data_IF_407445209901
#
_entry.id   IF_407445209901
#
_cell.length_a   1.000
_cell.length_b   1.000
_cell.length_c   1.000
_cell.angle_alpha   90.00
_cell.angle_beta   90.00
_cell.angle_gamma   90.00
#
_symmetry.space_group_name_H-M   'P 1'
#
loop_
_entity.id
_entity.type
_entity.pdbx_description
1 polymer ?
#
# COMPACT_ATOMS: atom_id res chain seq x y z
N UNK A 1 -14.92 -27.33 -28.39
CA UNK A 1 -14.78 -26.74 -27.06
C UNK A 1 -14.36 -25.68 -27.36
N UNK A 2 -14.78 -24.23 -26.65
CA UNK A 2 -14.67 -22.38 -27.43
C UNK A 2 -13.30 -22.16 -27.22
N UNK A 3 -11.72 -21.98 -28.10
CA UNK A 3 -11.01 -21.32 -27.41
C UNK A 3 -11.36 -19.91 -26.31
N UNK A 4 -12.23 -19.02 -26.82
CA UNK A 4 -12.68 -17.85 -25.86
C UNK A 4 -13.30 -18.40 -24.76
N UNK A 5 -13.07 -19.49 -24.63
CA UNK A 5 -13.89 -20.26 -22.89
C UNK A 5 -13.14 -20.33 -22.19
N UNK A 6 -11.68 -21.26 -22.86
CA UNK A 6 -10.40 -21.84 -22.08
C UNK A 6 -9.69 -20.46 -21.80
N UNK A 7 -10.22 -19.42 -22.44
CA UNK A 7 -8.69 -18.14 -22.56
C UNK A 7 -8.94 -17.61 -21.05
N UNK A 8 -10.58 -17.49 -21.15
CA UNK A 8 -11.59 -16.74 -19.92
C UNK A 8 -11.06 -17.08 -18.77
N UNK A 9 -11.14 -18.50 -19.05
CA UNK A 9 -10.49 -19.32 -17.68
C UNK A 9 -9.34 -19.14 -16.78
N UNK A 10 -8.41 -18.95 -17.91
CA UNK A 10 -7.00 -19.22 -17.76
C UNK A 10 -6.87 -17.41 -17.39
N UNK A 11 -7.59 -16.62 -18.03
CA UNK A 11 -7.30 -15.24 -16.93
C UNK A 11 -7.75 -15.29 -15.94
N UNK A 12 -8.91 -15.83 -15.76
CA UNK A 12 -9.63 -15.86 -14.32
C UNK A 12 -8.65 -16.85 -13.60
N UNK A 13 -8.13 -17.68 -13.55
CA UNK A 13 -6.89 -18.91 -13.02
C UNK A 13 -5.87 -17.94 -12.65
N UNK A 14 -5.42 -16.86 -13.63
CA UNK A 14 -3.63 -16.30 -13.31
C UNK A 14 -4.37 -15.24 -12.66
N UNK A 15 -5.88 -14.86 -12.77
CA UNK A 15 -6.01 -13.41 -12.05
C UNK A 15 -6.29 -13.65 -10.40
N UNK A 16 -5.41 -14.72 -9.83
CA UNK A 16 -4.75 -15.03 -8.60
C UNK A 16 -4.62 -14.03 -7.76
N UNK A 17 -5.10 -12.78 -7.17
CA UNK A 17 -4.76 -12.09 -6.56
C UNK A 17 -3.68 -12.13 -6.26
N UNK A 18 -2.54 -11.01 -6.15
CA UNK A 18 -1.65 -10.85 -5.75
C UNK A 18 -1.72 -10.31 -4.15
N UNK A 19 -2.67 -11.03 -3.43
CA UNK A 19 -2.89 -10.68 -1.85
C UNK A 19 -1.10 -10.33 -1.19
N UNK A 20 -1.08 -9.70 -0.38
CA UNK A 20 -0.08 -9.53 0.35
C UNK A 20 -0.12 -10.59 1.37
N UNK A 21 1.27 -11.55 1.37
CA UNK A 21 1.69 -12.01 2.62
C UNK A 21 1.66 -12.06 3.60
N UNK A 22 1.33 -12.45 4.72
CA UNK A 22 1.77 -12.13 6.43
C UNK A 22 2.22 -13.37 6.96
N UNK A 23 2.99 -13.12 8.24
CA UNK A 23 3.59 -13.98 8.96
C UNK A 23 3.45 -13.62 10.29
N UNK A 24 3.25 -14.88 11.35
CA UNK A 24 3.45 -14.08 12.91
C UNK A 24 4.56 -14.29 13.06
N UNK A 25 5.38 -13.58 14.24
CA UNK A 25 6.29 -13.54 15.00
C UNK A 25 6.41 -13.88 16.15
N UNK A 26 7.60 -14.06 16.82
CA UNK A 26 7.51 -13.86 18.63
C UNK A 26 8.63 -12.53 18.61
N UNK A 27 8.42 -11.92 17.72
CA UNK A 27 9.07 -10.52 18.05
C UNK A 27 8.56 -9.70 18.67
N UNK A 28 8.98 -8.84 19.19
CA UNK A 28 8.10 -7.41 19.69
C UNK A 28 9.21 -6.46 19.04
N UNK A 29 8.39 -4.85 19.69
CA UNK A 29 8.58 -3.82 19.27
C UNK A 29 10.04 -3.83 19.58
N UNK A 30 10.42 -4.17 20.94
CA UNK A 30 12.03 -3.75 21.29
C UNK A 30 13.08 -4.41 20.84
N UNK A 31 12.68 -5.52 19.99
CA UNK A 31 13.63 -7.03 19.19
C UNK A 31 14.12 -6.02 17.99
N UNK A 32 12.46 -5.77 17.03
CA UNK A 32 12.35 -5.29 15.90
C UNK A 32 13.74 -3.91 15.82
N UNK A 33 13.33 -3.16 16.73
CA UNK A 33 14.64 -2.14 16.52
C UNK A 33 15.82 -1.91 16.94
N UNK A 34 16.37 -3.60 17.20
CA UNK A 34 17.41 -3.52 17.74
C UNK A 34 17.79 -4.62 16.63
N UNK A 35 17.28 -4.75 15.63
CA UNK A 35 17.61 -5.33 13.86
C UNK A 35 18.99 -4.75 13.31
N UNK A 36 19.85 -5.03 12.78
CA UNK A 36 20.82 -4.73 12.02
C UNK A 36 20.28 -4.40 10.77
N UNK A 37 19.92 -3.35 9.57
CA UNK A 37 19.68 -2.98 8.58
C UNK A 37 20.69 -3.22 7.65
N UNK A 38 20.93 -4.07 7.05
CA UNK A 38 21.78 -4.11 5.80
C UNK A 38 21.56 -3.77 4.65
N UNK A 39 22.52 -3.46 4.13
CA UNK A 39 22.25 -3.26 2.59
C UNK A 39 23.50 -3.70 1.60
N UNK A 40 23.31 -4.76 1.56
CA UNK A 40 23.86 -6.20 0.81
C UNK A 40 22.28 -7.11 0.20
N UNK A 41 23.42 -7.39 -0.33
CA UNK A 41 22.15 -8.23 -1.16
C UNK A 41 21.67 -9.87 -0.38
N UNK A 42 21.95 -10.20 0.18
CA UNK A 42 21.40 -11.11 1.10
C UNK A 42 21.25 -10.56 2.19
N UNK A 43 19.67 -10.49 2.40
CA UNK A 43 18.81 -9.92 3.53
C UNK A 43 18.46 -10.96 4.48
N UNK A 44 18.84 -10.96 5.74
CA UNK A 44 18.45 -12.03 6.67
C UNK A 44 17.03 -12.29 6.38
N UNK A 45 16.80 -13.69 7.48
CA UNK A 45 15.07 -14.47 7.37
C UNK A 45 14.42 -13.70 7.74
N UNK A 46 14.59 -12.98 8.76
CA UNK A 46 13.86 -12.14 9.60
C UNK A 46 13.54 -10.22 8.67
N UNK A 47 13.85 -10.45 7.45
CA UNK A 47 13.06 -9.26 6.61
C UNK A 47 11.96 -9.38 6.16
N UNK A 48 11.14 -8.34 5.66
CA UNK A 48 10.56 -8.69 4.68
C UNK A 48 10.57 -9.40 3.64
N UNK A 49 11.51 -9.46 2.69
CA UNK A 49 11.77 -9.32 1.74
C UNK A 49 13.72 -9.51 1.55
N UNK A 50 13.25 -11.13 0.06
CA UNK A 50 15.12 -11.81 0.31
C UNK A 50 16.34 -10.79 0.24
N UNK A 51 15.74 -9.77 -0.79
CA UNK A 51 16.64 -8.53 -1.15
C UNK A 51 16.63 -7.16 -0.88
N UNK A 52 17.72 -6.58 -1.39
CA UNK A 52 17.42 -4.73 -0.94
C UNK A 52 16.51 -4.55 -1.85
N UNK A 53 15.83 -3.60 -1.48
CA UNK A 53 14.80 -2.65 -1.85
C UNK A 53 14.46 -1.27 -2.20
N UNK A 54 14.84 -0.45 -2.87
CA UNK A 54 14.49 0.95 -3.07
C UNK A 54 13.71 1.83 -1.99
N UNK A 55 14.15 1.91 -0.87
CA UNK A 55 13.37 2.80 0.32
C UNK A 55 13.22 4.32 0.46
N UNK A 56 12.43 4.63 0.54
CA UNK A 56 12.35 6.57 1.04
C UNK A 56 11.86 6.45 2.55
N UNK A 57 13.08 7.32 3.04
CA UNK A 57 12.66 8.01 3.97
C UNK A 57 11.16 9.45 4.50
N UNK A 58 11.21 9.56 5.40
CA UNK A 58 10.05 10.78 5.33
C UNK A 58 11.05 12.31 4.69
N UNK A 59 12.23 12.23 4.82
CA UNK A 59 12.40 14.03 4.14
C UNK A 59 12.64 13.33 2.72
N UNK A 60 11.97 12.69 2.27
CA UNK A 60 12.28 11.91 0.98
C UNK A 60 13.50 11.65 0.00
N UNK A 61 14.51 11.47 1.02
CA UNK A 61 15.83 10.93 0.82
C UNK A 61 15.78 9.28 0.15
N UNK A 62 15.75 8.78 -1.29
CA UNK A 62 15.76 7.35 -1.77
C UNK A 62 17.41 6.82 -0.90
N UNK A 63 17.31 5.61 -0.64
CA UNK A 63 17.98 4.40 -0.62
C UNK A 63 18.09 3.20 -0.28
N UNK A 64 19.05 2.06 -0.46
CA UNK A 64 18.68 0.83 -0.35
C UNK A 64 19.08 0.23 0.53
N UNK A 65 18.05 -0.88 1.08
CA UNK A 65 18.85 -1.46 1.96
C UNK A 65 17.51 -2.74 2.25
N UNK A 66 17.70 -3.49 2.94
CA UNK A 66 16.59 -4.63 2.98
C UNK A 66 15.59 -4.49 4.18
N UNK A 67 13.95 -4.27 3.36
CA UNK A 67 13.06 -3.86 3.75
C UNK A 67 12.41 -4.70 5.19
N UNK A 68 12.49 -4.01 6.37
CA UNK A 68 11.64 -4.53 7.37
C UNK A 68 10.09 -3.74 7.73
N UNK A 69 9.16 -4.62 7.42
CA UNK A 69 7.71 -4.09 7.41
C UNK A 69 6.80 -5.05 8.76
N UNK A 70 6.82 -4.28 10.04
CA UNK A 70 6.09 -5.28 10.73
C UNK A 70 4.47 -4.50 11.38
N UNK A 71 3.71 -5.20 11.70
CA UNK A 71 2.25 -4.52 12.33
C UNK A 71 2.86 -5.05 13.83
N UNK A 72 2.56 -3.93 14.97
CA UNK A 72 2.61 -4.54 15.93
C UNK A 72 1.60 -3.37 17.53
N UNK A 73 1.42 -4.31 18.71
CA UNK A 73 0.88 -3.31 19.73
C UNK A 73 2.09 -3.12 20.50
N UNK A 74 2.27 -2.12 21.66
CA UNK A 74 2.93 -1.63 22.27
C UNK A 74 3.34 -3.17 22.94
N UNK A 75 2.77 -4.12 23.82
CA UNK A 75 2.77 -5.28 24.76
C UNK A 75 2.16 -6.52 23.60
N UNK A 76 2.49 -6.06 22.85
CA UNK A 76 2.28 -8.10 21.94
C UNK A 76 3.74 -7.99 21.25
N UNK A 77 3.38 -9.57 20.55
CA UNK A 77 4.60 -9.66 19.02
C UNK A 77 3.94 -9.51 18.20
N UNK A 78 4.47 -9.44 16.92
CA UNK A 78 4.19 -8.56 15.99
C UNK A 78 4.32 -9.24 14.82
N UNK A 79 3.63 -9.26 14.28
CA UNK A 79 3.02 -9.40 12.12
C UNK A 79 4.12 -8.93 11.67
N UNK A 80 5.03 -9.86 10.80
CA UNK A 80 5.71 -9.74 9.28
C UNK A 80 4.81 -9.32 8.35
N UNK A 81 5.29 -8.36 7.47
CA UNK A 81 4.58 -8.80 6.14
C UNK A 81 5.64 -8.68 5.41
N UNK A 82 5.55 -9.48 3.95
CA UNK A 82 6.52 -10.55 3.21
C UNK A 82 6.29 -9.69 2.40
N UNK A 83 5.97 -8.55 2.02
CA UNK A 83 6.14 -7.36 0.94
C UNK A 83 6.98 -5.76 1.56
N UNK A 84 7.78 -5.39 -0.10
CA UNK A 84 8.57 -4.57 0.29
C UNK A 84 7.43 -3.29 -0.09
N UNK A 85 6.60 -3.56 -0.52
CA UNK A 85 5.82 -2.63 -0.82
C UNK A 85 5.00 -2.09 0.54
N UNK A 86 4.39 -0.59 0.48
CA UNK A 86 3.03 -0.26 0.55
C UNK A 86 1.78 -0.91 1.08
N UNK A 87 1.71 -1.45 2.17
CA UNK A 87 0.20 -2.03 2.52
C UNK A 87 -1.03 -1.41 2.42
N UNK A 88 -0.66 0.07 2.54
CA UNK A 88 -2.30 0.79 2.30
C UNK A 88 -1.98 1.59 0.99
N UNK A 89 -2.90 0.71 -0.08
CA UNK A 89 -3.21 1.25 -1.65
C UNK A 89 -4.11 2.46 -1.48
N UNK A 90 -3.92 3.07 -2.45
CA UNK A 90 -4.97 3.84 -2.58
C UNK A 90 -5.83 3.26 -3.32
N UNK A 91 -7.36 3.41 -2.82
CA UNK A 91 -8.42 2.93 -3.47
C UNK A 91 -8.98 4.20 -5.00
N UNK A 92 -9.00 3.24 -5.57
CA UNK A 92 -8.88 3.66 -7.58
C UNK A 92 -10.34 3.57 -7.08
N UNK A 93 -11.39 3.69 -6.56
CA UNK A 93 -13.09 4.31 -7.04
C UNK A 93 -13.31 5.77 -5.77
N UNK A 94 -12.06 5.78 -4.78
CA UNK A 94 -12.21 7.23 -4.24
C UNK A 94 -10.83 7.83 -4.02
N UNK A 95 -10.15 8.73 -4.89
CA UNK A 95 -9.03 9.24 -5.32
C UNK A 95 -7.96 9.74 -4.08
N UNK A 96 -8.96 9.80 -2.73
CA UNK A 96 -8.12 10.79 -1.80
C UNK A 96 -8.59 9.83 -0.33
N UNK A 97 -8.82 8.21 -0.35
CA UNK A 97 -9.11 7.52 0.49
C UNK A 97 -7.91 6.30 0.18
N UNK A 98 -7.03 5.96 1.50
CA UNK A 98 -6.54 4.72 1.89
C UNK A 98 -7.47 3.61 1.75
N UNK A 99 -6.54 2.52 1.69
CA UNK A 99 -7.86 1.20 1.35
C UNK A 99 -6.73 0.60 1.92
N UNK A 100 -7.46 -0.74 3.08
CA UNK A 100 -7.02 -1.64 3.80
C UNK A 100 -7.14 -3.02 3.33
N UNK A 101 -6.51 -3.36 2.64
CA UNK A 101 -7.06 -4.86 1.86
C UNK A 101 -6.77 -6.12 3.18
N UNK A 102 -7.04 -6.88 2.85
CA UNK A 102 -6.61 -8.61 3.14
C UNK A 102 -5.55 -8.76 2.86
N UNK A 103 -4.50 -9.06 3.75
CA UNK A 103 -3.61 -10.63 3.69
C UNK A 103 -3.61 -11.55 3.96
N UNK A 104 -3.05 -12.32 3.55
CA UNK A 104 -3.10 -13.90 4.16
C UNK A 104 -1.92 -14.28 4.88
N UNK A 105 -1.99 -15.35 5.79
CA UNK A 105 -1.20 -15.97 6.36
C UNK A 105 -0.45 -16.97 5.83
N UNK A 106 1.09 -17.01 5.51
CA UNK A 106 1.46 -18.22 4.84
C UNK A 106 1.97 -19.50 5.57
N UNK A 107 1.32 -19.65 6.89
CA UNK A 107 1.34 -20.41 7.89
C UNK A 107 0.14 -21.50 7.76
N UNK A 108 -1.00 -20.51 7.58
CA UNK A 108 -2.15 -21.43 7.16
C UNK A 108 -2.92 -20.20 6.15
N UNK A 109 -3.15 -20.68 4.80
CA UNK A 109 -3.69 -19.47 3.45
C UNK A 109 -5.25 -19.49 4.09
N UNK A 110 -5.69 -20.06 5.00
CA UNK A 110 -7.19 -19.78 5.08
C UNK A 110 -7.81 -19.09 6.30
N UNK A 111 -6.15 -18.56 7.17
CA UNK A 111 -6.40 -17.09 7.82
C UNK A 111 -6.38 -16.11 6.95
N UNK A 112 -6.85 -15.04 7.36
CA UNK A 112 -6.75 -13.88 6.35
C UNK A 112 -6.81 -12.40 7.67
N UNK A 113 -6.08 -11.19 7.82
CA UNK A 113 -6.12 -10.49 8.17
C UNK A 113 -6.46 -9.08 7.66
N UNK A 114 -7.04 -7.62 8.03
CA UNK A 114 -7.02 -6.39 7.36
C UNK A 114 -6.05 -6.09 8.44
N UNK A 115 -4.81 -5.38 8.13
CA UNK A 115 -3.97 -4.79 9.12
C UNK A 115 -3.96 -3.36 9.88
N UNK A 116 -5.00 -2.92 8.19
CA UNK A 116 -4.86 -0.85 8.11
C UNK A 116 -6.53 -0.74 8.70
N UNK A 117 -6.82 -0.04 9.60
CA UNK A 117 -8.28 -0.04 10.60
C UNK A 117 -8.14 2.07 10.03
N UNK A 118 -9.37 2.34 10.25
CA UNK A 118 -9.93 3.78 10.11
C UNK A 118 -10.34 4.42 11.35
N UNK A 119 -9.94 5.23 11.26
CA UNK A 119 -10.59 6.47 12.55
C UNK A 119 -12.00 6.59 12.09
N UNK A 120 -12.70 7.18 13.36
CA UNK A 120 -14.23 7.06 12.69
C UNK A 120 -14.41 8.04 12.34
N UNK A 121 -13.76 9.15 12.37
CA UNK A 121 -13.89 10.87 11.82
C UNK A 121 -13.82 10.62 10.35
N UNK A 122 -12.31 9.80 10.25
CA UNK A 122 -12.13 9.62 8.33
C UNK A 122 -13.30 8.83 7.55
N UNK A 123 -13.86 7.99 8.85
CA UNK A 123 -14.79 7.03 8.00
C UNK A 123 -16.05 7.29 7.46
N UNK A 124 -16.22 8.42 8.58
CA UNK A 124 -17.51 9.15 8.43
C UNK A 124 -17.60 10.44 7.18
N UNK A 125 -16.13 11.00 7.16
CA UNK A 125 -16.01 11.74 5.56
C UNK A 125 -15.54 10.99 4.28
N UNK A 126 -15.55 9.37 4.47
CA UNK A 126 -15.35 8.78 3.19
C UNK A 126 -13.54 8.98 2.62
N UNK A 127 -12.86 9.21 3.93
CA UNK A 127 -11.20 9.17 4.05
C UNK A 127 -10.46 8.12 4.26
N UNK A 128 -11.14 7.03 4.17
CA UNK A 128 -10.83 5.78 5.13
C UNK A 128 -11.49 5.01 4.70
N UNK A 129 -11.14 3.53 4.30
CA UNK A 129 -11.76 2.30 3.74
C UNK A 129 -11.23 1.13 3.87
N UNK A 130 -11.41 0.11 4.61
CA UNK A 130 -11.08 -1.13 4.35
C UNK A 130 -11.71 -2.04 3.76
N UNK A 131 -11.65 -3.07 3.67
CA UNK A 131 -12.07 -4.44 3.03
C UNK A 131 -12.89 -4.85 4.60
N UNK A 132 -14.10 -5.42 3.87
CA UNK A 132 -15.27 -6.19 4.70
C UNK A 132 -14.83 -7.13 6.04
N UNK A 133 -14.70 -6.70 7.10
CA UNK A 133 -14.57 -7.52 8.46
C UNK A 133 -16.12 -7.76 8.84
N UNK A 134 -16.09 -9.21 8.95
CA UNK A 134 -17.09 -9.93 9.69
C UNK A 134 -17.25 -9.80 10.89
N UNK A 135 -15.78 -10.13 11.61
CA UNK A 135 -15.24 -10.41 13.35
C UNK A 135 -14.85 -9.34 13.56
N UNK A 136 -14.32 -8.94 14.85
CA UNK A 136 -13.16 -8.30 15.08
C UNK A 136 -11.77 -8.62 15.34
N UNK A 137 -12.22 -10.53 15.09
CA UNK A 137 -10.49 -11.21 14.85
C UNK A 137 -10.12 -10.85 13.22
N UNK A 138 -10.46 -10.44 12.14
CA UNK A 138 -10.28 -10.21 11.03
C UNK A 138 -9.56 -8.34 11.08
N UNK A 139 -10.02 -7.81 12.16
CA UNK A 139 -9.14 -6.73 12.15
C UNK A 139 -7.98 -6.76 13.03
N UNK A 140 -6.19 -6.38 12.77
CA UNK A 140 -5.47 -6.25 13.35
C UNK A 140 -5.46 -5.41 15.09
N UNK A 141 -6.04 -4.34 14.77
CA UNK A 141 -6.84 -3.63 15.84
C UNK A 141 -7.70 -4.34 16.70
N UNK A 142 -8.01 -5.66 16.15
CA UNK A 142 -9.29 -6.12 16.87
C UNK A 142 -10.57 -5.39 17.35
N UNK A 143 -10.78 -4.78 16.28
CA UNK A 143 -12.32 -3.97 16.23
C UNK A 143 -12.56 -3.75 14.90
N UNK A 144 -13.95 -4.56 14.20
CA UNK A 144 -14.73 -4.15 13.04
C UNK A 144 -15.91 -3.37 13.96
N UNK A 145 -16.29 -2.51 13.20
CA UNK A 145 -17.88 -1.71 13.48
C UNK A 145 -18.29 -1.48 12.14
N UNK A 146 -18.96 -1.57 11.55
CA UNK A 146 -20.26 -1.54 10.68
C UNK A 146 -19.58 -2.26 9.77
N UNK A 147 -18.68 -3.40 9.55
CA UNK A 147 -18.06 -3.75 8.45
C UNK A 147 -16.54 -3.74 7.85
N UNK A 148 -16.04 -2.20 9.19
CA UNK A 148 -15.20 -1.67 8.88
C UNK A 148 -14.00 -1.93 9.57
N UNK A 149 -12.54 -2.01 9.40
CA UNK A 149 -11.62 -2.33 11.00
C UNK A 149 -11.12 -1.02 10.95
N UNK A 150 -11.58 -0.42 12.42
CA UNK A 150 -11.65 0.72 13.02
C UNK A 150 -10.37 0.84 14.04
N UNK A 151 -9.27 1.62 13.89
CA UNK A 151 -8.62 1.76 15.23
C UNK A 151 -8.47 1.71 16.55
N UNK A 152 -8.17 0.88 17.80
CA UNK A 152 -8.31 0.57 18.97
C UNK A 152 -7.43 1.88 19.75
N UNK A 153 -8.35 2.62 20.47
CA UNK A 153 -7.46 3.73 21.28
C UNK A 153 -6.95 2.76 22.76
N UNK A 154 -7.56 1.95 23.29
CA UNK A 154 -6.67 1.32 24.29
C UNK A 154 -5.53 0.29 23.82
N UNK A 155 -5.29 -0.19 22.56
CA UNK A 155 -4.38 -0.89 22.08
C UNK A 155 -4.09 -0.21 20.07
N UNK A 156 -3.10 0.61 20.31
CA UNK A 156 -2.75 1.54 18.89
C UNK A 156 -2.00 0.48 18.31
N UNK A 157 -2.19 0.63 16.64
CA UNK A 157 -1.08 -0.14 15.92
C UNK A 157 0.01 0.76 15.91
N UNK A 158 1.14 0.14 15.80
CA UNK A 158 2.63 0.22 15.50
C UNK A 158 2.89 0.10 13.97
N UNK A 159 3.45 0.73 12.83
CA UNK A 159 4.33 -0.11 12.11
C UNK A 159 5.95 0.00 11.72
N UNK A 160 6.62 -0.97 12.13
CA UNK A 160 8.03 -0.71 12.01
C UNK A 160 8.66 -1.11 10.85
N UNK A 161 9.43 -0.02 10.36
CA UNK A 161 9.99 0.17 8.55
C UNK A 161 11.62 0.08 8.94
N UNK A 162 12.16 -0.14 7.52
CA UNK A 162 13.39 0.25 8.01
C UNK A 162 13.52 1.66 7.24
N UNK A 163 14.07 2.54 8.16
CA UNK A 163 14.84 3.99 7.59
C UNK A 163 15.75 4.42 7.86
N UNK A 164 16.20 5.47 7.57
CA UNK A 164 17.79 6.73 6.84
C UNK A 164 17.70 7.34 8.02
N UNK A 165 17.99 7.52 9.43
CA UNK A 165 18.58 8.86 9.59
C UNK A 165 20.00 8.95 9.80
N UNK A 166 20.36 10.40 9.63
CA UNK A 166 21.64 10.70 9.68
C UNK A 166 23.08 10.10 9.53
N UNK A 167 22.24 9.48 7.87
CA UNK A 167 23.03 8.45 7.36
C UNK A 167 23.13 6.72 8.06
N UNK A 168 22.75 6.88 9.34
CA UNK A 168 22.57 5.54 10.16
C UNK A 168 21.49 4.40 9.56
N UNK A 169 21.16 3.51 8.79
CA UNK A 169 20.39 2.39 8.33
C UNK A 169 19.62 2.01 9.86
N UNK A 170 18.88 1.60 10.27
CA UNK A 170 17.50 1.20 11.29
C UNK A 170 16.26 1.15 10.98
N UNK A 171 15.81 0.18 12.12
CA UNK A 171 14.12 -0.01 12.23
C UNK A 171 13.54 0.69 13.05
N UNK A 172 12.54 1.28 13.11
CA UNK A 172 11.73 2.34 13.33
C UNK A 172 10.32 1.81 13.94
N UNK A 173 9.92 1.81 14.90
CA UNK A 173 8.21 1.27 15.00
C UNK A 173 7.84 2.71 15.58
N UNK A 174 6.45 3.69 14.67
CA UNK A 174 6.15 4.51 14.78
C UNK A 174 4.47 4.21 14.89
N UNK A 175 3.63 5.04 15.21
CA UNK A 175 2.04 4.61 15.12
C UNK A 175 1.74 4.20 13.54
N UNK A 176 1.22 3.87 13.29
CA UNK A 176 0.22 3.02 12.44
C UNK A 176 -0.49 4.27 11.38
N UNK A 177 -0.87 3.77 10.40
CA UNK A 177 -2.00 4.75 9.69
C UNK A 177 -3.46 5.14 10.51
N UNK A 178 -3.61 6.02 10.37
CA UNK A 178 -5.18 6.53 11.15
C UNK A 178 -4.97 6.63 12.70
N UNK A 179 -3.57 5.95 13.17
CA UNK A 179 -3.73 6.18 14.87
C UNK A 179 -3.63 7.80 15.11
N UNK A 180 -3.83 8.06 16.09
CA UNK A 180 -3.96 9.25 17.07
C UNK A 180 -2.35 9.29 16.75
N UNK A 181 -2.31 10.63 16.46
CA UNK A 181 -0.87 11.45 17.00
C UNK A 181 -0.84 13.08 17.20
N UNK A 182 0.39 13.31 17.77
CA UNK A 182 -0.06 14.63 17.95
C UNK A 182 1.13 15.79 17.13
N UNK A 183 2.21 14.79 16.82
CA UNK A 183 3.09 15.82 15.65
C UNK A 183 3.44 14.05 14.70
N UNK A 184 3.83 14.61 13.70
CA UNK A 184 4.35 14.33 12.26
C UNK A 184 5.84 12.73 13.01
N UNK A 185 6.81 13.46 14.29
CA UNK A 185 7.31 12.47 14.32
C UNK A 185 6.98 10.60 15.06
N UNK A 186 5.77 11.08 15.63
CA UNK A 186 4.92 10.10 16.08
C UNK A 186 4.21 9.18 14.79
N UNK A 187 4.10 9.40 13.92
CA UNK A 187 3.54 8.79 12.84
C UNK A 187 4.69 7.94 11.54
N UNK A 188 4.50 6.51 11.45
CA UNK A 188 5.62 5.74 10.76
C UNK A 188 5.12 5.93 9.29
N UNK A 189 6.29 5.29 8.53
CA UNK A 189 5.96 4.98 7.31
C UNK A 189 6.57 6.43 6.86
N UNK A 190 6.23 7.27 5.28
CA UNK A 190 5.93 8.52 4.77
C UNK A 190 4.77 8.64 4.98
N UNK A 191 4.28 9.26 6.22
CA UNK A 191 2.89 9.59 7.22
C UNK A 191 3.09 10.74 7.92
N UNK A 192 1.92 11.71 7.74
CA UNK A 192 2.30 12.78 8.90
C UNK A 192 1.05 12.36 9.55
N UNK A 193 1.14 13.85 10.53
CA UNK A 193 0.06 13.93 11.80
C UNK A 193 -0.93 14.97 11.16
N UNK A 194 -2.01 14.70 10.78
CA UNK A 194 -3.17 15.25 10.62
C UNK A 194 -3.43 16.58 11.28
N UNK A 195 -3.23 17.87 10.58
CA UNK A 195 -3.40 19.14 11.56
C UNK A 195 -5.26 19.15 12.17
N UNK A 196 -5.97 18.87 11.38
CA UNK A 196 -7.52 18.32 11.15
C UNK A 196 -7.62 17.51 12.27
N UNK A 197 -7.62 16.19 11.37
CA UNK A 197 -8.09 15.10 12.16
C UNK A 197 -6.86 14.52 13.13
N UNK A 198 -6.03 14.74 13.67
CA UNK A 198 -4.79 14.18 14.72
C UNK A 198 -4.87 12.51 14.32
N UNK A 199 -4.57 12.50 13.57
CA UNK A 199 -4.55 10.88 13.13
C UNK A 199 -3.14 11.26 11.57
N UNK A 200 -1.94 9.95 11.76
CA UNK A 200 -1.61 9.35 10.82
C UNK A 200 -2.03 9.40 9.39
N UNK A 201 -1.65 10.53 8.72
CA UNK A 201 -2.04 10.22 7.24
C UNK A 201 -0.85 10.15 6.01
N UNK A 202 -1.13 9.79 5.08
CA UNK A 202 -0.84 9.66 4.01
C UNK A 202 -0.89 10.86 3.14
N UNK A 203 -0.22 11.72 3.18
CA UNK A 203 -0.76 12.75 2.24
C UNK A 203 -0.42 12.53 0.16
N UNK A 204 -0.92 12.29 -0.23
CA UNK A 204 -0.63 12.24 -1.46
C UNK A 204 -0.48 13.75 -2.39
N UNK A 205 1.13 14.14 -2.70
CA UNK A 205 1.04 14.94 -3.45
C UNK A 205 0.13 14.52 -4.63
N UNK A 206 -0.63 15.25 -5.18
CA UNK A 206 -1.30 15.10 -6.18
C UNK A 206 -0.64 15.66 -7.34
N UNK A 207 0.24 15.02 -7.85
CA UNK A 207 1.20 15.43 -9.36
C UNK A 207 -0.64 15.24 -10.28
N UNK A 208 -0.97 16.53 -10.10
CA UNK A 208 -1.90 17.06 -11.80
C UNK A 208 -1.45 16.12 -12.92
N UNK A 209 -1.28 14.91 -12.73
CA UNK A 209 -1.09 14.63 -14.30
C UNK A 209 -2.80 14.65 -15.40
N UNK A 210 -2.18 16.18 -15.87
CA UNK A 210 -3.30 16.89 -16.63
C UNK A 210 -3.87 16.00 -17.92
N UNK A 211 -4.80 15.07 -17.36
CA UNK A 211 -4.71 13.81 -18.23
C UNK A 211 -5.53 14.55 -19.88
N UNK A 212 -6.31 15.59 -19.53
CA UNK A 212 -7.09 16.59 -20.15
C UNK A 212 -6.37 17.15 -21.49
N UNK A 213 -4.61 17.27 -21.27
CA UNK A 213 -3.78 17.54 -22.45
C UNK A 213 -3.38 16.44 -22.74
N UNK A 214 -3.20 15.29 -22.39
CA UNK A 214 -3.14 14.15 -22.92
C UNK A 214 -4.04 13.52 -24.24
N UNK A 215 -5.50 13.82 -23.90
CA UNK A 215 -6.53 13.37 -24.42
C UNK A 215 -6.55 14.31 -25.75
N UNK A 216 -6.19 15.72 -25.45
CA UNK A 216 -6.23 16.24 -26.43
C UNK A 216 -4.86 16.36 -27.59
N UNK A 217 -3.91 16.03 -26.96
CA UNK A 217 -2.80 16.07 -28.03
C UNK A 217 -3.07 14.44 -28.53
N UNK A 218 -3.67 13.55 -27.95
CA UNK A 218 -3.93 11.97 -28.89
C UNK A 218 -5.15 12.48 -29.57
N UNK A 219 -6.06 13.16 -29.39
CA UNK A 219 -7.01 13.72 -30.32
C UNK A 219 -6.63 14.53 -31.52
N UNK A 220 -5.87 15.34 -31.50
CA UNK A 220 -4.94 16.17 -32.46
C UNK A 220 -4.07 15.23 -33.76
N UNK A 221 -3.48 14.20 -33.12
CA UNK A 221 -2.90 12.88 -33.71
C UNK A 221 -3.69 12.31 -34.37
N UNK A 222 -4.35 11.51 -33.92
CA UNK A 222 -5.45 10.88 -34.66
C UNK A 222 -6.35 11.58 -35.55
N UNK A 223 -6.43 13.02 -35.36
CA UNK A 223 -7.02 13.90 -36.69
C UNK A 223 -6.14 13.58 -38.05
N UNK A 224 -4.71 14.08 -37.82
CA UNK A 224 -3.79 14.08 -38.44
C UNK A 224 -3.45 13.08 -39.24
N UNK A 225 -3.75 11.62 -38.86
CA UNK A 225 -3.93 10.17 -39.39
C UNK A 225 -5.10 10.37 -40.22
N UNK A 226 -6.07 10.74 -39.78
CA UNK A 226 -7.33 10.29 -40.65
C UNK A 226 -7.14 11.38 -42.26
N UNK A 227 -6.73 12.80 -42.04
CA UNK A 227 -6.60 13.39 -42.86
C UNK A 227 -5.69 12.58 -44.21
N UNK A 228 -4.39 12.11 -43.24
CA UNK A 228 -3.77 11.43 -44.31
C UNK A 228 -4.19 10.24 -45.21
N UNK A 229 -4.77 9.46 -44.37
CA UNK A 229 -5.46 8.48 -45.09
C UNK A 229 -6.94 8.79 -46.17
N UNK A 230 -7.94 9.55 -45.48
CA UNK A 230 -8.21 10.48 -46.62
C UNK A 230 -7.70 11.02 -48.05
N UNK A 231 -6.39 11.27 -47.88
CA UNK A 231 -5.73 12.53 -48.65
C UNK A 231 -5.31 10.91 -49.97
N UNK A 232 -4.90 9.76 -48.75
CA UNK A 232 -4.07 8.39 -49.72
C UNK A 232 -5.64 8.03 -50.66
N UNK A 233 -6.56 7.93 -49.84
CA UNK A 233 -7.38 7.45 -50.81
C UNK A 233 -8.24 8.06 -51.95
N UNK A 234 -8.29 9.58 -51.69
CA UNK A 234 -8.52 10.52 -52.61
C UNK A 234 -7.17 10.67 -53.72
N UNK A 235 -6.28 9.72 -53.73
CA UNK A 235 -5.26 9.64 -54.93
C UNK A 235 -5.32 8.45 -55.80
N UNK A 236 -5.66 7.54 -54.68
CA UNK A 236 -5.91 5.95 -55.08
C UNK A 236 -6.98 6.13 -55.99
N UNK A 237 -7.90 6.82 -55.32
CA UNK A 237 -9.47 6.67 -56.15
C UNK A 237 -9.12 7.45 -57.67
N UNK A 238 -8.37 8.80 -57.52
CA UNK A 238 -7.52 9.56 -58.82
C UNK A 238 -7.13 8.94 -60.23
N UNK A 239 -6.76 7.36 -59.44
CA UNK A 239 -5.75 6.72 -60.88
C UNK A 239 -6.53 5.75 -61.30
N UNK A 240 -7.45 4.98 -60.52
CA UNK A 240 -8.63 4.10 -60.95
C UNK A 240 -9.82 4.95 -62.24
#
# INVERSE_FOLDING_TARGET
MNYHFLLFLYVILTYKVTATPFQYTNYTIEEIERFEVKNTLDCQDYSSYSHIYELQNKQGEVFKACEYQYFCHKNSTCIKVLSPQNISSYSTSNRNSNFGEYLFNIDDVSEEKILISCSEKRLKKKLCETEICNSDSDCFSNKCVEGTCMINKDNPAYICRTTKENSELKVKCLLAYEEKCKEDSECGDISTCSKDDKVCIIEKVQEEINYTKYIFICGLIFIVVLIFLIVIFCILKKKN
#
